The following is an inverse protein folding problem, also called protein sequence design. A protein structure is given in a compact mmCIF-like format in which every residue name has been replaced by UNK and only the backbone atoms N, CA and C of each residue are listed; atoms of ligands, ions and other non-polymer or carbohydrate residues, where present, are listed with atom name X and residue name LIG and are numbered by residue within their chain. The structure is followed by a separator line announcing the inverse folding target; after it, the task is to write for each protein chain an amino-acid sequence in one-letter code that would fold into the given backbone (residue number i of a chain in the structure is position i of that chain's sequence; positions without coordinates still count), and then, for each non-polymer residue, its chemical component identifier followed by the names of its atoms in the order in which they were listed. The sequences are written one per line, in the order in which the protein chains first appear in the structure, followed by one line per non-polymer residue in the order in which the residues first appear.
data_IF_615208540210
#
_entry.id   IF_615208540210
#
_cell.length_a   1.000
_cell.length_b   1.000
_cell.length_c   1.000
_cell.angle_alpha   90.00
_cell.angle_beta   90.00
_cell.angle_gamma   90.00
#
_symmetry.space_group_name_H-M   'P 1'
#
loop_
_entity.id
_entity.type
_entity.pdbx_description
1 polymer ?
#
# COMPACT_ATOMS: atom_id res chain seq x y z
N UNK A 1 41.09 -29.68 -50.92
CA UNK A 1 41.78 -30.66 -51.48
C UNK A 1 41.96 -31.53 -50.19
N UNK A 2 41.11 -32.35 -49.99
CA UNK A 2 41.59 -34.15 -50.22
C UNK A 2 43.21 -34.20 -49.96
N UNK A 3 43.60 -35.14 -49.40
CA UNK A 3 43.78 -36.38 -49.39
C UNK A 3 44.07 -37.30 -47.89
N UNK A 4 43.29 -38.29 -47.52
CA UNK A 4 43.85 -39.29 -46.48
C UNK A 4 44.83 -40.33 -46.80
N UNK A 5 44.57 -41.09 -45.80
CA UNK A 5 45.91 -41.23 -45.28
C UNK A 5 47.36 -42.09 -45.95
N UNK A 6 48.39 -42.35 -44.77
CA UNK A 6 49.36 -43.67 -45.19
C UNK A 6 49.27 -44.88 -44.25
N UNK A 7 48.82 -45.71 -44.38
CA UNK A 7 48.97 -47.38 -43.68
C UNK A 7 50.50 -47.91 -43.55
N UNK A 8 50.57 -47.60 -42.19
CA UNK A 8 51.87 -48.98 -42.18
C UNK A 8 51.62 -49.93 -40.87
N UNK A 9 51.70 -50.89 -41.58
CA UNK A 9 51.19 -52.04 -42.11
C UNK A 9 52.37 -53.21 -40.80
N UNK A 10 51.43 -53.67 -39.45
CA UNK A 10 52.41 -54.39 -38.60
C UNK A 10 51.76 -55.53 -38.10
N UNK A 11 51.66 -56.60 -38.58
CA UNK A 11 51.91 -57.79 -38.40
C UNK A 11 51.03 -58.62 -37.28
N UNK A 12 49.53 -59.64 -37.71
CA UNK A 12 49.34 -60.68 -36.88
C UNK A 12 49.62 -61.17 -35.85
N UNK A 13 49.69 -61.58 -34.60
CA UNK A 13 50.26 -63.08 -33.96
C UNK A 13 49.34 -64.05 -34.41
N UNK A 14 49.84 -65.22 -34.40
CA UNK A 14 49.49 -66.70 -34.82
C UNK A 14 48.45 -67.00 -33.43
N UNK A 15 46.83 -67.39 -34.01
CA UNK A 15 46.13 -68.53 -33.58
C UNK A 15 46.46 -69.48 -32.40
N UNK A 16 46.18 -69.77 -31.43
CA UNK A 16 46.49 -71.12 -31.04
C UNK A 16 45.19 -71.75 -31.17
N UNK A 17 45.90 -72.71 -31.52
CA UNK A 17 44.33 -73.97 -31.85
C UNK A 17 44.06 -74.53 -30.57
N UNK A 18 42.66 -75.42 -30.80
CA UNK A 18 42.02 -76.10 -30.30
C UNK A 18 41.42 -75.69 -28.91
N UNK A 19 40.22 -76.26 -28.64
CA UNK A 19 39.69 -77.37 -29.18
C UNK A 19 37.55 -77.20 -29.06
N UNK A 20 37.29 -77.88 -29.94
CA UNK A 20 35.71 -77.69 -30.08
C UNK A 20 35.15 -78.19 -28.60
N UNK A 21 34.81 -77.43 -27.90
CA UNK A 21 33.92 -78.10 -26.74
C UNK A 21 32.24 -77.21 -27.32
N UNK A 22 31.51 -78.57 -27.01
CA UNK A 22 30.13 -78.05 -27.02
C UNK A 22 29.53 -77.69 -25.82
N UNK A 23 28.31 -76.60 -26.07
CA UNK A 23 27.40 -76.54 -24.93
C UNK A 23 27.71 -74.84 -24.53
N UNK A 24 26.61 -74.16 -24.65
CA UNK A 24 26.35 -72.95 -24.23
C UNK A 24 25.22 -71.71 -24.77
N UNK A 25 24.23 -72.34 -25.69
CA UNK A 25 23.10 -71.47 -26.20
C UNK A 25 21.96 -71.53 -24.92
N UNK A 26 22.47 -70.73 -23.60
CA UNK A 26 21.84 -70.73 -22.47
C UNK A 26 22.41 -69.35 -22.33
N UNK A 27 22.87 -68.22 -22.42
CA UNK A 27 23.26 -67.02 -21.86
C UNK A 27 23.56 -66.05 -22.90
N UNK A 28 22.36 -65.42 -23.47
CA UNK A 28 22.18 -64.27 -23.89
C UNK A 28 20.79 -63.61 -23.71
N UNK A 29 19.68 -64.80 -23.08
CA UNK A 29 18.27 -63.93 -22.81
C UNK A 29 18.84 -63.37 -21.40
N UNK A 30 19.83 -64.11 -20.00
CA UNK A 30 19.78 -63.03 -19.24
C UNK A 30 20.71 -62.05 -19.14
N UNK A 31 21.37 -61.65 -20.06
CA UNK A 31 22.29 -59.95 -19.91
C UNK A 31 21.14 -59.26 -20.31
N UNK A 32 20.76 -59.33 -21.23
CA UNK A 32 19.05 -58.51 -21.39
C UNK A 32 18.15 -58.29 -20.90
N UNK A 33 17.58 -59.59 -19.40
CA UNK A 33 16.91 -59.47 -18.60
C UNK A 33 17.49 -58.87 -17.47
N UNK A 34 19.19 -58.98 -17.12
CA UNK A 34 19.35 -57.85 -16.16
C UNK A 34 19.68 -56.35 -16.53
N UNK A 35 19.83 -56.03 -17.30
CA UNK A 35 19.92 -54.57 -17.86
C UNK A 35 18.77 -54.25 -17.77
N UNK A 36 17.58 -54.92 -18.25
CA UNK A 36 16.10 -54.38 -18.14
C UNK A 36 15.28 -54.25 -16.60
N UNK A 37 15.94 -55.55 -15.56
CA UNK A 37 15.92 -55.30 -14.08
C UNK A 37 16.72 -53.93 -13.42
N UNK A 38 17.77 -53.75 -13.97
CA UNK A 38 18.56 -52.82 -13.57
C UNK A 38 18.27 -51.12 -14.03
N UNK A 39 18.02 -51.28 -14.98
CA UNK A 39 17.10 -49.81 -15.80
C UNK A 39 15.60 -49.59 -15.16
N UNK A 40 14.66 -50.48 -14.73
CA UNK A 40 13.49 -50.56 -13.70
C UNK A 40 13.57 -50.22 -12.12
N UNK A 41 14.96 -50.62 -11.79
CA UNK A 41 15.30 -50.02 -10.67
C UNK A 41 15.93 -48.92 -10.49
N UNK A 42 17.02 -48.22 -11.38
CA UNK A 42 17.49 -47.27 -11.61
C UNK A 42 16.55 -46.00 -12.04
N UNK A 43 15.15 -46.68 -12.90
CA UNK A 43 13.98 -46.03 -12.79
C UNK A 43 13.29 -45.47 -11.72
N UNK A 44 12.57 -46.93 -10.90
CA UNK A 44 11.99 -46.88 -9.56
C UNK A 44 12.77 -45.74 -8.50
N UNK A 45 14.13 -45.79 -8.53
CA UNK A 45 15.10 -45.03 -7.47
C UNK A 45 15.01 -43.71 -7.81
N UNK A 46 15.02 -43.40 -9.40
CA UNK A 46 14.86 -41.75 -9.57
C UNK A 46 13.48 -41.19 -9.65
N UNK A 47 12.40 -42.03 -9.69
CA UNK A 47 10.72 -41.33 -9.71
C UNK A 47 10.81 -41.46 -7.85
N UNK A 48 11.35 -42.28 -6.79
CA UNK A 48 11.13 -41.62 -5.19
C UNK A 48 12.22 -40.97 -5.06
N UNK A 49 13.10 -40.60 -5.55
CA UNK A 49 14.02 -39.30 -5.12
C UNK A 49 13.29 -38.07 -4.98
N UNK A 50 12.51 -37.99 -6.89
CA UNK A 50 11.84 -37.27 -7.34
C UNK A 50 10.58 -36.69 -6.35
N UNK A 51 9.88 -37.62 -6.34
CA UNK A 51 8.71 -37.65 -5.46
C UNK A 51 9.52 -36.95 -3.96
N UNK A 52 10.79 -37.30 -3.35
CA UNK A 52 10.85 -37.07 -2.10
C UNK A 52 11.38 -35.36 -2.39
N UNK A 53 12.09 -34.81 -3.09
CA UNK A 53 12.51 -33.63 -3.55
C UNK A 53 11.26 -32.77 -3.68
N UNK A 54 9.92 -33.33 -4.34
CA UNK A 54 8.83 -32.79 -4.40
C UNK A 54 8.14 -32.53 -2.95
N UNK A 55 7.93 -33.76 -2.42
CA UNK A 55 8.03 -33.49 -0.85
C UNK A 55 8.57 -32.50 -0.10
N UNK A 56 9.36 -32.32 -0.29
CA UNK A 56 10.23 -31.15 0.42
C UNK A 56 9.86 -30.07 0.19
N UNK A 57 9.93 -29.71 -1.26
CA UNK A 57 9.90 -28.40 -1.89
C UNK A 57 8.42 -27.77 -1.21
N UNK A 58 7.56 -29.06 -1.22
CA UNK A 58 5.59 -28.22 -0.97
C UNK A 58 6.00 -28.07 0.54
N UNK A 59 6.70 -28.75 1.14
CA UNK A 59 7.00 -28.56 2.65
C UNK A 59 7.19 -27.38 3.11
N UNK A 60 8.54 -26.77 2.63
CA UNK A 60 9.24 -25.80 2.78
C UNK A 60 8.36 -24.68 2.04
N UNK A 61 7.33 -24.97 1.13
CA UNK A 61 6.41 -24.04 0.31
C UNK A 61 5.33 -23.60 1.29
N UNK A 62 4.72 -24.52 1.92
CA UNK A 62 3.60 -24.69 2.94
C UNK A 62 3.92 -23.39 4.15
N UNK A 63 5.51 -23.95 4.46
CA UNK A 63 6.30 -23.48 6.02
C UNK A 63 5.81 -21.93 5.48
N UNK A 64 6.52 -21.99 4.41
CA UNK A 64 6.76 -20.10 4.48
C UNK A 64 5.32 -19.36 4.24
N UNK A 65 4.35 -19.92 3.36
CA UNK A 65 3.30 -19.55 3.04
C UNK A 65 2.42 -19.29 4.69
N UNK A 66 2.73 -19.99 5.41
CA UNK A 66 2.01 -19.88 6.79
C UNK A 66 2.77 -19.01 7.77
N UNK A 67 4.08 -18.75 7.40
CA UNK A 67 5.18 -17.90 8.28
C UNK A 67 4.61 -16.67 7.58
N UNK A 68 4.70 -16.28 6.73
CA UNK A 68 3.92 -14.78 5.41
C UNK A 68 3.01 -14.62 6.02
N UNK A 69 1.79 -15.55 5.44
CA UNK A 69 0.11 -15.14 6.44
C UNK A 69 0.44 -14.74 7.98
N UNK A 70 1.00 -15.54 8.87
CA UNK A 70 1.30 -14.95 10.28
C UNK A 70 1.97 -13.67 10.27
N UNK A 71 3.34 -13.17 9.87
CA UNK A 71 3.24 -12.06 9.86
C UNK A 71 2.75 -10.82 9.02
N UNK A 72 1.82 -11.01 8.08
CA UNK A 72 0.63 -10.57 7.40
C UNK A 72 -0.50 -9.71 8.90
N UNK A 73 -1.21 -10.95 9.21
CA UNK A 73 -1.61 -10.86 10.18
C UNK A 73 -1.52 -9.69 11.53
N UNK A 74 -0.20 -10.32 11.63
CA UNK A 74 0.52 -9.86 12.95
C UNK A 74 0.34 -8.21 12.59
N UNK A 75 1.21 -7.63 11.24
CA UNK A 75 1.23 -6.53 11.12
C UNK A 75 -0.21 -5.80 11.34
N UNK A 76 -1.23 -6.29 10.86
CA UNK A 76 -2.30 -5.79 10.56
C UNK A 76 -2.86 -5.79 11.71
N UNK A 77 -2.65 -6.31 12.70
CA UNK A 77 -2.88 -6.01 14.18
C UNK A 77 -2.71 -5.37 14.93
N UNK A 78 -1.22 -5.05 14.55
CA UNK A 78 -0.38 -3.87 15.22
C UNK A 78 -0.85 -2.69 14.99
N UNK A 79 -0.85 -2.55 13.57
CA UNK A 79 -1.37 -1.26 12.65
C UNK A 79 -2.60 -1.03 13.03
N UNK A 80 -3.62 -1.52 13.92
CA UNK A 80 -4.87 -1.69 14.12
C UNK A 80 -4.72 -0.97 15.66
N UNK A 81 -3.88 -1.27 16.24
CA UNK A 81 -3.37 -1.23 17.97
C UNK A 81 -2.51 0.41 17.65
N UNK A 82 -2.13 0.46 16.60
CA UNK A 82 -0.85 1.98 16.81
C UNK A 82 -1.67 2.63 16.20
N UNK A 83 -3.06 2.61 15.45
CA UNK A 83 -3.78 3.98 15.12
C UNK A 83 -4.71 3.81 16.57
N UNK A 84 -5.38 3.20 17.47
CA UNK A 84 -6.35 3.45 17.85
C UNK A 84 -5.89 4.33 19.39
N UNK A 85 -4.59 5.09 18.91
CA UNK A 85 -4.35 5.68 20.01
C UNK A 85 -3.49 6.79 19.76
N UNK A 86 -3.36 7.45 18.08
CA UNK A 86 -2.76 8.20 17.86
C UNK A 86 -3.48 9.72 18.24
N UNK A 87 -4.71 9.90 18.59
CA UNK A 87 -5.73 11.00 18.85
C UNK A 87 -5.30 10.35 20.56
N UNK A 88 -4.99 9.63 21.44
CA UNK A 88 -4.61 9.80 22.84
C UNK A 88 -3.62 10.91 23.47
N UNK A 89 -2.52 10.43 22.24
CA UNK A 89 -1.66 11.74 22.82
C UNK A 89 -1.84 13.24 22.43
N UNK A 90 -3.18 13.31 22.64
CA UNK A 90 -4.26 14.72 23.11
C UNK A 90 -3.35 15.79 22.24
N UNK A 91 -3.14 16.41 21.13
CA UNK A 91 -3.07 17.43 20.24
C UNK A 91 -2.57 18.65 21.80
N UNK A 92 -1.42 19.05 22.20
CA UNK A 92 -1.20 19.62 22.61
C UNK A 92 -1.69 21.47 22.13
N UNK A 93 -2.64 21.39 22.77
CA UNK A 93 -3.72 22.94 22.39
C UNK A 93 -2.71 23.50 23.73
N UNK A 94 -2.07 24.63 22.47
CA UNK A 94 -0.93 25.60 24.30
C UNK A 94 -2.57 26.37 24.83
N UNK A 95 -2.81 25.67 25.81
CA UNK A 95 -3.89 26.10 27.00
C UNK A 95 -3.30 27.74 26.76
N UNK A 96 -3.61 28.54 26.49
CA UNK A 96 -3.77 30.21 26.86
C UNK A 96 -4.96 29.84 28.00
N UNK A 97 -3.91 29.65 29.35
CA UNK A 97 -4.50 29.44 30.11
C UNK A 97 -5.05 31.51 30.22
N UNK A 98 -6.01 31.94 30.57
CA UNK A 98 -6.28 33.25 31.23
C UNK A 98 -5.24 33.43 32.35
N UNK A 99 -4.70 33.98 31.84
CA UNK A 99 -3.16 34.56 32.66
C UNK A 99 -3.94 35.45 33.81
N UNK A 100 -4.23 35.12 35.26
CA UNK A 100 -4.47 35.58 36.14
C UNK A 100 -3.17 35.90 36.58
N UNK A 101 -2.42 36.46 36.28
CA UNK A 101 -1.10 36.65 36.67
C UNK A 101 -1.38 38.00 36.55
N UNK A 102 -1.58 39.08 37.69
CA UNK A 102 -1.22 40.47 37.63
C UNK A 102 0.33 40.43 37.59
N UNK A 103 0.63 41.13 36.03
CA UNK A 103 1.38 41.62 35.98
C UNK A 103 2.00 41.95 34.43
N UNK A 104 2.30 43.63 33.69
CA UNK A 104 2.30 43.80 32.62
C UNK A 104 0.85 42.86 31.45
N UNK A 105 -0.14 43.47 31.59
CA UNK A 105 -0.97 43.74 30.26
C UNK A 105 -0.88 43.66 28.97
N UNK A 106 -0.57 42.96 28.61
CA UNK A 106 -0.84 42.69 26.88
C UNK A 106 -1.51 41.25 26.62
N UNK A 107 -2.31 41.36 27.25
CA UNK A 107 -3.19 39.61 26.74
C UNK A 107 -3.04 39.76 24.82
N UNK A 108 -2.36 38.88 24.10
CA UNK A 108 -2.54 38.89 22.88
C UNK A 108 -3.56 38.13 22.28
N UNK A 109 -4.87 38.90 22.23
CA UNK A 109 -5.70 38.36 21.62
C UNK A 109 -6.06 38.45 20.19
N UNK A 110 -5.62 37.42 19.70
CA UNK A 110 -5.50 37.39 18.18
C UNK A 110 -6.71 37.50 17.36
N UNK A 111 -7.37 38.33 16.92
CA UNK A 111 -8.41 38.51 15.95
C UNK A 111 -8.29 37.77 14.81
N UNK A 112 -8.80 36.45 14.94
CA UNK A 112 -9.53 35.34 13.78
C UNK A 112 -10.17 35.01 13.42
N UNK A 113 -10.54 35.22 11.58
CA UNK A 113 -11.55 35.65 10.86
C UNK A 113 -11.70 33.96 10.36
N UNK A 114 -12.62 33.02 10.43
CA UNK A 114 -12.99 32.19 9.76
C UNK A 114 -13.67 32.17 8.45
N UNK A 115 -12.94 31.80 7.41
CA UNK A 115 -13.54 32.02 5.71
C UNK A 115 -13.87 30.99 5.46
N UNK A 116 -15.05 31.04 4.80
CA UNK A 116 -15.52 29.90 3.71
C UNK A 116 -16.29 30.98 2.46
N UNK A 117 -16.21 29.80 1.45
CA UNK A 117 -17.24 30.00 0.62
C UNK A 117 -17.42 29.01 -0.58
N UNK A 118 -18.88 29.46 -1.26
CA UNK A 118 -19.39 28.55 -1.92
C UNK A 118 -19.71 29.07 -3.57
N UNK A 119 -19.56 28.63 -4.65
CA UNK A 119 -20.26 28.51 -5.70
C UNK A 119 -21.39 27.86 -6.47
N UNK A 120 -22.26 28.94 -5.65
CA UNK A 120 -23.64 28.03 -6.04
C UNK A 120 -23.93 28.41 -7.46
N UNK A 121 -23.02 28.97 -8.13
CA UNK A 121 -23.55 29.47 -9.76
C UNK A 121 -23.16 28.47 -10.49
N UNK A 122 -21.79 27.38 -10.30
CA UNK A 122 -21.47 26.40 -10.97
C UNK A 122 -22.17 25.34 -11.02
N UNK A 123 -22.64 24.76 -12.12
CA UNK A 123 -23.27 23.71 -12.16
C UNK A 123 -22.26 22.50 -12.87
N UNK A 124 -21.48 21.95 -12.58
CA UNK A 124 -21.07 20.49 -12.74
C UNK A 124 -21.56 19.30 -13.16
N UNK A 125 -21.46 18.70 -14.53
CA UNK A 125 -22.85 17.49 -14.70
C UNK A 125 -22.10 16.60 -13.91
N UNK A 126 -23.63 16.15 -13.00
CA UNK A 126 -23.30 15.58 -11.89
C UNK A 126 -23.45 16.14 -10.87
N UNK A 127 -22.89 17.11 -10.38
CA UNK A 127 -22.92 17.75 -8.90
C UNK A 127 -23.17 19.19 -8.80
N UNK A 128 -24.42 19.16 -7.66
CA UNK A 128 -24.87 20.94 -7.43
C UNK A 128 -24.57 20.95 -6.23
N UNK A 129 -23.84 22.11 -6.16
CA UNK A 129 -23.66 23.05 -5.27
C UNK A 129 -24.32 24.16 -4.48
N UNK A 130 -25.68 24.17 -4.87
CA UNK A 130 -26.82 25.11 -4.49
C UNK A 130 -27.21 24.38 -3.69
N UNK A 131 -27.73 25.65 -2.51
CA UNK A 131 -27.84 25.38 -1.34
C UNK A 131 -26.81 24.39 -0.34
N UNK A 132 -25.43 24.26 -0.49
CA UNK A 132 -24.66 23.73 -0.02
C UNK A 132 -24.33 24.55 1.48
N UNK A 133 -23.69 26.15 1.24
CA UNK A 133 -23.84 26.39 2.37
C UNK A 133 -24.67 26.60 3.27
N UNK A 134 -25.93 26.22 2.72
CA UNK A 134 -27.09 26.54 4.20
C UNK A 134 -27.10 25.47 4.61
N UNK A 135 -26.40 24.21 4.45
CA UNK A 135 -26.23 22.97 5.33
C UNK A 135 -25.21 23.42 5.62
N UNK A 136 -24.03 23.68 5.64
CA UNK A 136 -22.59 23.46 6.03
C UNK A 136 -22.64 24.73 7.22
N UNK A 137 -22.92 25.66 7.46
CA UNK A 137 -22.42 27.23 7.77
C UNK A 137 -23.28 26.62 8.78
N UNK A 138 -24.16 26.38 9.55
CA UNK A 138 -24.64 26.40 10.71
C UNK A 138 -23.20 25.41 11.66
N UNK A 139 -22.69 24.44 11.64
CA UNK A 139 -21.82 23.87 11.57
C UNK A 139 -20.48 25.06 11.98
N UNK A 140 -20.22 25.87 11.06
CA UNK A 140 -18.74 26.59 11.16
C UNK A 140 -19.04 27.48 11.86
N UNK A 141 -20.39 28.30 11.81
CA UNK A 141 -20.70 29.47 12.95
C UNK A 141 -20.63 29.23 14.35
N UNK A 142 -20.94 27.59 14.51
CA UNK A 142 -21.40 27.12 16.17
C UNK A 142 -19.70 27.25 16.22
N UNK A 143 -18.95 26.13 15.72
CA UNK A 143 -17.39 26.16 15.73
C UNK A 143 -16.32 27.96 16.11
N UNK A 144 -16.59 28.67 15.17
CA UNK A 144 -16.28 30.08 15.38
C UNK A 144 -16.68 30.79 16.43
N UNK A 145 -18.00 30.73 16.86
CA UNK A 145 -18.28 31.39 17.60
C UNK A 145 -18.14 30.42 19.68
N UNK A 146 -17.75 29.00 19.60
CA UNK A 146 -16.96 28.47 20.99
C UNK A 146 -15.56 29.03 20.75
N UNK A 147 -14.88 29.07 19.66
CA UNK A 147 -13.66 29.47 19.90
C UNK A 147 -13.02 31.18 19.62
N UNK A 148 -13.91 32.37 19.88
CA UNK A 148 -13.42 33.41 19.42
C UNK A 148 -13.66 33.86 18.09
N UNK A 149 -14.01 33.10 17.28
CA UNK A 149 -13.28 33.55 15.76
C UNK A 149 -14.48 34.73 14.95
N UNK A 150 -14.57 35.05 13.99
CA UNK A 150 -15.21 36.07 13.12
C UNK A 150 -15.48 34.56 12.00
N UNK A 151 -17.06 34.71 12.18
CA UNK A 151 -17.50 33.71 10.78
C UNK A 151 -17.74 34.61 9.32
N UNK A 152 -16.63 34.23 8.34
CA UNK A 152 -17.03 35.15 6.97
C UNK A 152 -17.91 33.91 6.00
N UNK A 153 -18.42 34.27 5.43
CA UNK A 153 -19.06 33.51 3.99
C UNK A 153 -18.82 34.40 2.96
N UNK A 154 -18.13 33.99 2.16
CA UNK A 154 -17.07 35.12 1.62
C UNK A 154 -17.84 34.88 -0.05
N UNK A 155 -18.83 34.06 -0.19
CA UNK A 155 -19.64 33.41 -1.72
C UNK A 155 -19.73 34.29 -3.03
N UNK A 156 -19.89 35.94 -1.82
CA UNK A 156 -19.91 37.13 -3.03
C UNK A 156 -18.39 37.64 -3.40
N UNK A 157 -17.73 37.05 -3.20
CA UNK A 157 -15.91 37.52 -3.78
C UNK A 157 -15.79 36.47 -4.89
N UNK A 158 -16.52 35.70 -5.22
CA UNK A 158 -15.80 34.19 -6.17
C UNK A 158 -16.48 35.33 -7.79
N UNK A 159 -14.70 35.23 -8.45
CA UNK A 159 -14.33 35.06 -9.61
C UNK A 159 -14.91 34.39 -10.64
N UNK A 160 -15.52 34.10 -11.23
CA UNK A 160 -15.99 33.58 -12.24
C UNK A 160 -15.46 33.28 -13.31
N UNK A 161 -14.38 34.18 -13.58
CA UNK A 161 -13.22 34.10 -14.82
C UNK A 161 -12.53 33.75 -14.72
N UNK A 162 -12.01 33.07 -13.45
CA UNK A 162 -10.93 31.77 -13.16
C UNK A 162 -10.86 30.91 -12.72
N UNK A 163 -10.50 29.90 -12.18
CA UNK A 163 -10.65 28.59 -11.78
C UNK A 163 -11.00 28.80 -10.34
N UNK A 164 -11.81 28.44 -9.52
CA UNK A 164 -12.38 28.19 -8.41
C UNK A 164 -11.44 28.59 -7.16
N UNK A 165 -10.38 27.95 -7.22
CA UNK A 165 -9.06 27.77 -6.71
C UNK A 165 -8.99 29.08 -6.36
N UNK A 166 -8.36 30.33 -7.48
CA UNK A 166 -8.27 31.83 -7.28
C UNK A 166 -9.01 32.24 -6.45
N UNK A 167 -10.03 32.02 -6.27
CA UNK A 167 -11.47 32.88 -4.84
C UNK A 167 -10.88 32.71 -3.98
N UNK A 168 -10.33 32.17 -3.82
CA UNK A 168 -9.45 32.33 -1.99
C UNK A 168 -8.96 32.96 -1.75
N UNK A 169 -8.09 33.29 -3.37
CA UNK A 169 -6.87 34.56 -2.99
C UNK A 169 -7.70 35.91 -2.80
N UNK A 170 -8.74 35.89 -3.61
CA UNK A 170 -9.77 37.51 -3.30
C UNK A 170 -10.29 37.84 -1.81
N UNK A 171 -10.79 36.53 -1.76
CA UNK A 171 -11.35 36.38 -0.11
C UNK A 171 -10.46 36.74 0.80
N UNK A 172 -9.08 36.38 0.91
CA UNK A 172 -8.05 36.45 1.99
C UNK A 172 -7.72 37.88 1.74
N UNK A 173 -6.85 38.34 0.83
CA UNK A 173 -6.89 39.67 0.12
C UNK A 173 -8.12 40.22 1.27
N UNK A 174 -9.31 40.39 0.72
CA UNK A 174 -10.32 41.66 1.37
C UNK A 174 -10.41 41.71 2.82
N UNK A 175 -10.01 40.57 3.48
CA UNK A 175 -10.55 40.40 4.93
C UNK A 175 -9.18 41.01 5.82
N UNK A 176 -7.71 40.47 4.92
CA UNK A 176 -6.22 40.68 5.14
C UNK A 176 -6.69 41.55 6.47
N UNK A 177 -6.40 42.90 6.19
CA UNK A 177 -6.78 44.29 6.53
C UNK A 177 -7.28 44.31 7.96
N UNK A 178 -8.52 43.21 8.18
CA UNK A 178 -9.11 43.72 9.29
C UNK A 178 -8.76 42.55 10.40
N UNK A 179 -8.37 41.75 10.46
CA UNK A 179 -7.74 40.43 10.99
C UNK A 179 -6.45 39.96 11.19
N UNK A 180 -5.50 39.20 12.20
CA UNK A 180 -5.00 39.18 12.65
C UNK A 180 -4.38 37.63 11.77
N UNK A 181 -5.50 36.92 11.91
CA UNK A 181 -5.51 35.72 11.24
C UNK A 181 -6.45 35.14 10.15
N UNK A 182 -6.30 34.88 9.28
CA UNK A 182 -7.25 34.28 8.64
C UNK A 182 -6.97 32.58 8.14
N UNK A 183 -8.23 32.22 9.06
CA UNK A 183 -8.38 30.44 8.75
C UNK A 183 -9.26 30.41 7.33
N UNK A 184 -8.85 29.94 6.37
CA UNK A 184 -9.34 29.61 5.44
C UNK A 184 -9.92 28.15 5.22
N UNK A 185 -11.05 28.34 5.07
CA UNK A 185 -12.03 26.79 5.15
C UNK A 185 -12.98 26.42 3.75
N UNK A 186 -12.49 25.20 3.33
CA UNK A 186 -13.59 25.12 2.34
C UNK A 186 -14.93 24.60 2.68
N UNK A 187 -15.82 24.03 2.05
CA UNK A 187 -16.99 23.97 1.78
C UNK A 187 -17.25 22.40 1.59
N UNK A 188 -17.62 21.44 1.70
CA UNK A 188 -17.26 19.97 1.23
C UNK A 188 -18.64 19.48 2.44
N UNK A 189 -19.34 18.95 1.40
CA UNK A 189 -20.56 17.90 2.15
C UNK A 189 -19.73 16.93 2.29
N UNK A 190 -20.01 16.61 3.49
CA UNK A 190 -19.67 15.53 4.56
C UNK A 190 -20.96 14.52 4.37
N UNK A 191 -20.95 13.68 3.43
CA UNK A 191 -21.86 13.09 2.46
C UNK A 191 -22.10 11.35 3.45
N UNK A 192 -21.81 11.33 4.43
CA UNK A 192 -21.99 10.67 5.53
C UNK A 192 -22.60 11.33 6.53
N UNK A 193 -23.49 11.68 7.34
CA UNK A 193 -23.86 12.46 8.27
C UNK A 193 -25.16 11.53 8.80
N UNK A 194 -24.80 9.99 9.18
CA UNK A 194 -25.62 9.25 10.07
C UNK A 194 -24.66 8.09 10.77
N UNK A 195 -23.36 8.62 10.38
CA UNK A 195 -22.75 7.32 11.67
C UNK A 195 -21.42 7.96 12.06
N UNK A 196 -21.10 9.48 12.12
CA UNK A 196 -20.18 10.09 12.62
C UNK A 196 -21.05 10.96 13.91
N UNK A 197 -20.79 10.12 15.33
CA UNK A 197 -20.94 10.59 16.26
C UNK A 197 -19.54 11.75 16.38
N UNK A 198 -19.44 13.41 16.60
CA UNK A 198 -18.74 13.93 16.68
C UNK A 198 -17.36 14.00 16.45
N UNK A 199 -16.71 13.53 15.02
CA UNK A 199 -15.36 13.96 15.03
C UNK A 199 -14.89 15.21 14.54
N UNK A 200 -14.12 15.26 15.61
CA UNK A 200 -14.14 16.86 15.35
C UNK A 200 -12.74 17.04 14.68
N UNK A 201 -12.14 16.99 13.25
CA UNK A 201 -11.26 17.47 12.35
C UNK A 201 -10.84 18.48 12.60
N UNK A 202 -10.16 19.04 13.38
CA UNK A 202 -9.42 19.98 13.93
C UNK A 202 -7.93 19.93 13.01
N UNK A 203 -8.30 20.78 12.03
CA UNK A 203 -7.36 20.75 10.90
C UNK A 203 -6.23 22.13 11.70
N UNK A 204 -4.84 21.45 12.24
CA UNK A 204 -4.24 22.55 12.61
C UNK A 204 -2.53 22.59 11.35
N UNK A 205 -2.46 23.63 10.87
CA UNK A 205 -0.80 23.78 10.07
C UNK A 205 0.00 23.93 11.83
#
# INVERSE_FOLDING_TARGET
MHVIPELSFQRRPQKPSDPIACSGKHSWRNISFMRLQQSFKKGAQRLHSKADHLNQVLKYTILFALLTSACLVGLGYISEAVFINVNALGRQCLDIEHSHSQDTNYKISANIALVTCTDEGMKIPGRSFEGLINLVAPNKIKYAKRHGYTFIDASDIIDRSRPPSWSKILAVRKHLPKFDWIFWNDVVTQQNLQKCACTCLKLCV
#
